data_IF_274211847731
#
_entry.id   IF_274211847731
#
_cell.length_a   1.000
_cell.length_b   1.000
_cell.length_c   1.000
_cell.angle_alpha   90.00
_cell.angle_beta   90.00
_cell.angle_gamma   90.00
#
_symmetry.space_group_name_H-M   'P 1'
#
loop_
_entity.id
_entity.type
_entity.pdbx_description
1 polymer ?
#
# COMPACT_ATOMS: atom_id res chain seq x y z
N UNK A 1 -9.14 -10.45 -15.01
CA UNK A 1 -8.63 -12.10 -14.86
C UNK A 1 -8.04 -12.06 -13.51
N UNK A 2 -7.22 -10.74 -13.20
CA UNK A 2 -5.91 -10.76 -11.84
C UNK A 2 -7.02 -10.84 -10.52
N UNK A 3 -8.16 -10.17 -10.33
CA UNK A 3 -8.96 -9.93 -10.01
C UNK A 3 -9.85 -11.58 -8.96
N UNK A 4 -10.05 -12.46 -10.36
CA UNK A 4 -10.66 -13.81 -9.85
C UNK A 4 -10.23 -14.97 -9.17
N UNK A 5 -8.44 -14.69 -9.24
CA UNK A 5 -7.35 -15.34 -8.50
C UNK A 5 -7.21 -15.05 -7.13
N UNK A 6 -7.01 -13.97 -6.66
CA UNK A 6 -7.04 -13.78 -4.93
C UNK A 6 -8.18 -13.76 -4.44
N UNK A 7 -8.92 -13.81 -4.84
CA UNK A 7 -10.39 -14.04 -4.21
C UNK A 7 -10.24 -15.60 -4.07
N UNK A 8 -10.13 -16.59 -5.22
CA UNK A 8 -10.03 -17.89 -4.81
C UNK A 8 -9.42 -18.67 -4.06
N UNK A 9 -7.64 -17.58 -4.06
CA UNK A 9 -6.61 -18.32 -2.87
C UNK A 9 -6.71 -17.79 -1.68
N UNK A 10 -7.66 -17.05 -0.99
CA UNK A 10 -8.39 -16.50 0.16
C UNK A 10 -9.30 -17.72 0.71
N UNK A 11 -10.19 -17.80 -0.40
CA UNK A 11 -11.23 -18.37 0.04
C UNK A 11 -11.49 -20.13 0.14
N UNK A 12 -10.24 -20.46 -0.82
CA UNK A 12 -9.95 -21.81 -0.78
C UNK A 12 -9.47 -22.86 0.37
N UNK A 13 -9.47 -22.28 1.93
CA UNK A 13 -9.37 -23.13 3.24
C UNK A 13 -9.93 -23.70 3.57
N UNK A 14 -10.84 -24.91 2.82
CA UNK A 14 -11.81 -25.79 2.73
C UNK A 14 -13.01 -25.51 3.29
N UNK A 15 -14.67 -25.98 2.63
CA UNK A 15 -15.26 -27.07 3.21
C UNK A 15 -16.04 -27.50 2.12
N UNK A 16 -16.69 -27.91 2.44
CA UNK A 16 -18.25 -28.94 1.61
C UNK A 16 -18.93 -28.09 0.77
N UNK A 17 -19.82 -28.32 -0.28
CA UNK A 17 -20.50 -27.74 -1.02
C UNK A 17 -21.97 -26.58 -0.40
N UNK A 18 -22.36 -27.08 0.82
CA UNK A 18 -23.02 -26.22 1.14
C UNK A 18 -22.67 -24.90 1.88
N UNK A 19 -21.80 -25.29 2.50
CA UNK A 19 -20.96 -24.04 3.84
C UNK A 19 -20.70 -23.29 2.82
N UNK A 20 -19.88 -23.60 1.67
CA UNK A 20 -19.59 -22.51 0.80
C UNK A 20 -20.25 -21.15 0.46
N UNK A 21 -21.84 -21.07 0.50
CA UNK A 21 -22.45 -19.82 0.02
C UNK A 21 -22.19 -19.59 1.46
N UNK A 22 -22.60 -19.71 2.60
CA UNK A 22 -22.97 -18.92 3.87
C UNK A 22 -21.18 -18.33 4.33
N UNK A 23 -20.39 -19.43 4.11
CA UNK A 23 -18.71 -18.94 4.39
C UNK A 23 -18.51 -17.85 3.46
N UNK A 24 -18.99 -17.94 1.94
CA UNK A 24 -18.09 -16.94 1.41
C UNK A 24 -19.03 -15.64 1.37
N UNK A 25 -19.89 -15.49 2.02
CA UNK A 25 -21.04 -14.47 2.02
C UNK A 25 -20.47 -13.68 3.56
N UNK A 26 -19.91 -14.50 4.26
CA UNK A 26 -19.41 -13.92 5.84
C UNK A 26 -18.09 -13.49 5.70
N UNK A 27 -17.45 -13.93 4.89
CA UNK A 27 -15.79 -13.41 4.06
C UNK A 27 -16.10 -12.19 3.76
N UNK A 28 -16.62 -12.29 2.98
CA UNK A 28 -17.26 -10.95 1.69
C UNK A 28 -17.60 -10.13 3.03
N UNK A 29 -18.63 -9.69 3.31
CA UNK A 29 -19.20 -8.89 3.87
C UNK A 29 -18.19 -8.87 5.44
N UNK A 30 -17.61 -9.33 6.52
CA UNK A 30 -16.46 -9.08 7.03
C UNK A 30 -15.06 -8.24 6.46
N UNK A 31 -14.86 -8.87 4.95
CA UNK A 31 -13.95 -7.87 4.21
C UNK A 31 -14.20 -6.77 4.18
N UNK A 32 -15.62 -6.64 3.08
CA UNK A 32 -15.95 -5.44 3.07
C UNK A 32 -15.86 -4.20 4.44
N UNK A 33 -16.91 -4.88 5.54
CA UNK A 33 -16.56 -3.94 6.46
C UNK A 33 -15.67 -3.54 7.18
N UNK A 34 -14.39 -4.55 7.04
CA UNK A 34 -13.58 -3.81 7.66
C UNK A 34 -12.43 -2.82 6.36
N UNK A 35 -12.77 -2.83 5.41
CA UNK A 35 -12.27 -2.04 4.22
C UNK A 35 -13.17 -0.69 4.61
N UNK A 36 -14.51 -0.90 4.41
CA UNK A 36 -15.46 0.37 4.76
C UNK A 36 -14.70 1.03 6.34
N UNK A 37 -14.21 0.42 7.56
CA UNK A 37 -13.97 1.24 8.83
C UNK A 37 -12.74 1.50 8.64
N UNK A 38 -11.71 1.30 8.07
CA UNK A 38 -9.74 1.23 7.61
C UNK A 38 -10.21 2.69 6.93
N UNK A 39 -11.20 2.99 6.19
CA UNK A 39 -11.12 4.12 4.63
C UNK A 39 -11.82 5.43 5.78
N UNK A 40 -12.80 4.75 6.05
CA UNK A 40 -13.54 6.33 6.74
C UNK A 40 -12.45 6.69 7.93
N UNK A 41 -11.86 5.58 8.88
CA UNK A 41 -10.71 6.18 9.40
C UNK A 41 -9.45 6.98 9.18
N UNK A 42 -9.28 6.27 8.10
CA UNK A 42 -7.99 7.32 7.02
C UNK A 42 -8.32 8.36 6.94
N UNK A 43 -9.81 8.74 6.38
CA UNK A 43 -10.24 9.87 6.08
C UNK A 43 -10.37 10.81 6.85
N UNK A 44 -11.17 10.29 8.22
CA UNK A 44 -11.18 11.42 9.30
C UNK A 44 -10.16 12.34 10.04
N UNK A 45 -8.96 11.47 9.84
CA UNK A 45 -7.53 11.60 10.05
C UNK A 45 -6.89 12.61 9.18
N UNK A 46 -7.07 12.04 8.35
CA UNK A 46 -6.42 13.34 7.07
C UNK A 46 -7.11 14.50 6.95
N UNK A 47 -8.51 14.45 7.24
CA UNK A 47 -9.22 15.80 7.15
C UNK A 47 -9.33 16.22 8.62
N UNK A 48 -8.58 15.84 9.41
CA UNK A 48 -8.20 16.49 10.82
C UNK A 48 -7.11 17.35 10.91
N UNK A 49 -6.11 16.17 10.43
CA UNK A 49 -4.88 16.87 10.04
C UNK A 49 -4.27 17.85 8.78
N UNK A 50 -5.42 17.99 8.14
CA UNK A 50 -5.56 19.06 6.71
C UNK A 50 -6.41 20.21 8.06
N UNK A 51 -7.57 20.03 8.39
CA UNK A 51 -8.01 21.38 9.56
C UNK A 51 -6.97 22.05 10.61
N UNK A 52 -5.76 21.23 10.86
CA UNK A 52 -5.18 21.36 12.00
C UNK A 52 -3.94 22.16 11.35
N UNK A 53 -3.55 22.29 10.07
CA UNK A 53 -2.46 23.02 9.51
C UNK A 53 -3.51 24.12 8.47
N UNK A 54 -4.57 24.41 8.38
CA UNK A 54 -4.98 25.46 7.37
C UNK A 54 -4.23 27.05 7.58
N UNK A 55 -3.86 27.40 8.69
CA UNK A 55 -3.10 28.63 8.83
C UNK A 55 -1.81 28.02 8.61
N UNK A 56 -0.79 27.31 9.01
CA UNK A 56 0.37 26.88 8.74
C UNK A 56 0.88 25.65 7.93
N UNK A 57 1.07 25.96 6.89
CA UNK A 57 1.79 25.27 5.96
C UNK A 57 2.50 24.19 6.02
N UNK A 58 3.11 23.24 6.88
CA UNK A 58 4.43 22.99 7.00
C UNK A 58 4.99 22.44 5.52
N UNK A 59 4.33 22.40 4.53
CA UNK A 59 5.40 22.33 3.61
C UNK A 59 5.76 24.09 2.53
N UNK A 60 4.97 25.09 2.98
CA UNK A 60 5.09 25.95 2.79
C UNK A 60 6.71 26.51 3.70
N UNK A 61 6.31 26.57 5.02
CA UNK A 61 7.47 27.49 5.75
C UNK A 61 8.74 26.53 5.64
N UNK A 62 9.30 24.77 4.68
CA UNK A 62 10.11 24.40 4.36
C UNK A 62 10.46 23.30 5.38
N UNK A 63 9.88 23.01 6.48
CA UNK A 63 9.71 21.98 7.31
C UNK A 63 9.61 20.73 7.07
N UNK A 64 9.21 20.57 5.80
CA UNK A 64 8.84 18.96 4.77
C UNK A 64 9.61 18.96 3.77
N UNK A 65 10.26 18.23 3.19
CA UNK A 65 10.52 18.04 1.71
C UNK A 65 9.36 17.70 0.70
N UNK A 66 8.48 16.44 0.92
CA UNK A 66 7.61 16.23 0.44
C UNK A 66 6.50 16.15 0.92
N UNK A 67 4.84 16.23 0.13
CA UNK A 67 3.39 16.09 1.23
C UNK A 67 3.23 14.88 1.91
N UNK A 68 4.15 13.60 1.52
CA UNK A 68 3.86 12.31 1.86
C UNK A 68 4.68 12.12 3.48
N UNK A 69 5.16 13.49 3.85
CA UNK A 69 5.74 13.39 4.81
C UNK A 69 5.02 14.02 5.98
N UNK A 70 4.03 14.92 5.62
CA UNK A 70 3.12 15.61 6.47
C UNK A 70 2.52 14.68 7.55
N UNK A 71 1.87 13.52 7.62
CA UNK A 71 1.90 12.85 8.77
C UNK A 71 2.75 12.41 9.60
N UNK A 72 3.95 11.45 9.13
CA UNK A 72 4.87 11.35 10.22
C UNK A 72 5.50 12.78 10.80
N UNK A 73 5.36 13.98 9.93
CA UNK A 73 6.14 15.01 10.90
C UNK A 73 4.93 15.62 11.80
N UNK A 74 3.65 15.34 11.60
CA UNK A 74 2.78 15.38 12.66
C UNK A 74 2.74 14.69 13.75
N UNK A 75 3.03 13.61 13.63
CA UNK A 75 3.32 12.34 14.87
C UNK A 75 4.59 12.28 15.98
N UNK A 76 5.62 12.99 15.27
CA UNK A 76 7.25 13.23 15.44
C UNK A 76 6.89 14.53 16.01
N UNK A 77 6.26 15.76 16.13
CA UNK A 77 6.41 16.33 16.74
C UNK A 77 5.04 16.63 17.79
N UNK A 78 3.91 16.62 17.59
CA UNK A 78 3.12 16.94 18.18
C UNK A 78 2.62 15.31 19.11
N UNK A 79 2.78 14.23 18.79
CA UNK A 79 2.82 13.39 19.55
C UNK A 79 4.33 12.70 20.89
N UNK A 80 5.01 13.27 20.37
CA UNK A 80 6.38 13.04 20.99
C UNK A 80 6.65 12.94 22.25
N UNK A 81 5.03 13.54 22.91
CA UNK A 81 5.03 13.42 24.16
C UNK A 81 4.53 12.29 24.86
N UNK A 82 3.83 11.08 23.87
CA UNK A 82 3.53 9.77 24.61
C UNK A 82 4.61 8.99 23.77
N UNK A 83 5.64 8.26 24.97
CA UNK A 83 6.44 7.37 24.50
C UNK A 83 6.11 6.10 23.76
N UNK A 84 6.36 6.14 22.79
CA UNK A 84 6.11 4.53 22.36
C UNK A 84 4.94 4.61 21.22
N UNK A 85 4.59 5.91 20.87
CA UNK A 85 3.56 6.12 19.84
C UNK A 85 3.89 6.63 18.75
N UNK A 86 5.08 6.76 18.13
CA UNK A 86 5.87 7.14 17.22
C UNK A 86 6.11 5.42 16.68
N UNK A 87 6.77 4.53 17.74
CA UNK A 87 7.54 3.13 17.30
C UNK A 87 5.52 2.22 16.83
N UNK A 88 4.50 2.50 17.98
CA UNK A 88 3.39 1.74 17.14
C UNK A 88 2.77 2.33 15.48
N UNK A 89 2.71 3.38 15.62
CA UNK A 89 2.36 4.14 13.99
C UNK A 89 3.38 3.61 12.95
N UNK A 90 5.06 3.45 13.30
CA UNK A 90 5.67 3.14 12.74
C UNK A 90 5.22 1.18 12.29
N UNK A 91 4.93 0.52 13.31
CA UNK A 91 4.93 -0.68 13.31
C UNK A 91 3.76 -1.32 12.69
N UNK A 92 3.08 -0.53 12.63
CA UNK A 92 1.54 -0.63 11.69
C UNK A 92 1.31 -0.30 10.52
N UNK A 93 2.09 0.90 10.25
CA UNK A 93 2.98 0.90 8.78
C UNK A 93 3.59 -0.07 7.82
N UNK A 94 3.99 -0.43 8.51
CA UNK A 94 5.27 -1.77 8.28
C UNK A 94 4.55 -3.15 8.10
N UNK A 95 3.40 -3.27 9.24
CA UNK A 95 2.50 -4.35 8.97
C UNK A 95 1.79 -4.72 7.49
N UNK A 96 1.06 -3.21 7.88
CA UNK A 96 0.16 -3.10 6.27
C UNK A 96 0.99 -3.00 5.06
N UNK A 97 1.99 -2.40 4.80
CA UNK A 97 2.79 -2.76 3.69
C UNK A 97 3.75 -4.08 2.91
N UNK A 98 4.02 -4.58 5.03
CA UNK A 98 4.32 -6.47 4.38
C UNK A 98 3.17 -6.74 4.13
N UNK A 99 2.12 -6.59 4.51
CA UNK A 99 0.62 -7.53 4.07
C UNK A 99 0.04 -7.54 2.62
N UNK A 100 0.32 -6.30 2.50
CA UNK A 100 0.34 -6.33 0.93
C UNK A 100 1.07 -6.99 -0.71
N UNK A 101 2.29 -6.90 0.19
CA UNK A 101 3.77 -7.62 -0.59
C UNK A 101 3.21 -8.89 -0.41
N UNK A 102 3.45 -9.26 0.48
CA UNK A 102 3.07 -10.43 0.77
C UNK A 102 1.52 -11.77 -0.09
N UNK A 103 0.64 -10.59 -0.06
CA UNK A 103 -0.28 -10.90 -0.93
C UNK A 103 -0.09 -11.07 -2.49
N UNK A 104 0.91 -9.84 -2.92
CA UNK A 104 1.18 -10.36 -4.28
C UNK A 104 2.11 -10.66 -4.58
N UNK A 105 3.24 -11.06 -3.62
CA UNK A 105 3.97 -12.55 -4.35
C UNK A 105 3.57 -13.59 -4.24
N UNK A 106 2.50 -13.98 -3.31
CA UNK A 106 1.65 -15.01 -3.15
C UNK A 106 0.81 -15.38 -4.80
N UNK A 107 0.39 -14.34 -4.93
CA UNK A 107 -0.69 -14.36 -5.67
C UNK A 107 -0.15 -14.21 -7.19
N UNK A 108 1.03 -13.99 -7.49
CA UNK A 108 1.96 -13.53 -8.78
C UNK A 108 2.92 -15.08 -8.78
N UNK A 109 3.54 -15.75 -7.42
CA UNK A 109 3.76 -16.89 -7.46
C UNK A 109 2.82 -18.07 -8.08
N UNK A 110 1.66 -18.26 -8.05
CA UNK A 110 0.76 -19.05 -8.36
C UNK A 110 -0.20 -18.61 -9.71
N UNK A 111 0.26 -17.82 -10.19
CA UNK A 111 0.14 -17.04 -11.50
C UNK A 111 0.97 -17.93 -12.33
N UNK A 112 2.44 -17.35 -12.23
CA UNK A 112 3.90 -18.41 -12.84
C UNK A 112 3.55 -19.98 -12.61
N UNK A 113 3.27 -20.31 -11.47
CA UNK A 113 2.82 -22.41 -11.13
C UNK A 113 1.76 -22.12 -11.94
N UNK A 114 0.90 -21.80 -12.33
CA UNK A 114 -0.24 -22.03 -13.17
C UNK A 114 0.35 -21.97 -14.56
N UNK A 115 0.39 -20.91 -14.81
CA UNK A 115 0.13 -20.49 -16.23
C UNK A 115 1.58 -20.66 -16.96
N UNK A 116 2.66 -21.04 -16.64
CA UNK A 116 4.01 -21.70 -16.39
C UNK A 116 4.46 -22.75 -16.49
N UNK A 117 4.20 -23.05 -15.46
CA UNK A 117 4.59 -24.36 -14.79
C UNK A 117 3.99 -25.78 -15.15
N UNK A 118 2.64 -25.07 -14.90
CA UNK A 118 1.88 -26.93 -15.20
C UNK A 118 2.14 -27.17 -16.49
N UNK A 119 2.12 -26.15 -17.92
CA UNK A 119 2.29 -26.88 -19.09
C UNK A 119 3.20 -26.86 -19.64
N UNK A 120 4.44 -27.29 -18.34
CA UNK A 120 5.89 -27.41 -18.99
C UNK A 120 6.55 -28.50 -18.35
N UNK A 121 6.24 -28.97 -17.42
CA UNK A 121 6.49 -29.85 -16.48
C UNK A 121 5.32 -31.14 -15.72
N UNK A 122 5.33 -32.07 -17.20
CA UNK A 122 3.96 -33.12 -16.07
C UNK A 122 5.11 -33.58 -14.75
N UNK A 123 4.68 -33.68 -13.27
CA UNK A 123 4.83 -34.18 -12.56
C UNK A 123 5.38 -33.22 -11.22
N UNK A 124 5.15 -31.93 -11.27
CA UNK A 124 5.33 -30.84 -10.45
C UNK A 124 4.89 -31.01 -8.61
N UNK A 125 4.18 -31.66 -8.50
CA UNK A 125 3.75 -32.10 -7.25
C UNK A 125 4.25 -32.07 -6.23
N UNK A 126 5.23 -32.91 -6.61
CA UNK A 126 5.98 -33.50 -5.03
C UNK A 126 7.18 -32.38 -4.54
N UNK A 127 7.55 -31.20 -5.64
CA UNK A 127 8.17 -29.89 -5.20
C UNK A 127 7.77 -28.95 -4.90
N UNK A 128 5.78 -28.57 -4.84
CA UNK A 128 5.74 -27.55 -5.17
C UNK A 128 5.94 -26.50 -4.06
N UNK A 129 5.83 -27.22 -2.92
CA UNK A 129 6.20 -26.31 -1.77
C UNK A 129 7.06 -25.54 -1.60
N UNK A 130 8.23 -26.29 -2.40
CA UNK A 130 9.59 -25.68 -2.17
C UNK A 130 9.72 -24.76 -3.31
N UNK A 131 9.25 -24.97 -4.54
CA UNK A 131 9.31 -23.71 -5.79
C UNK A 131 8.70 -22.96 -5.45
N UNK A 132 7.01 -22.88 -5.00
CA UNK A 132 6.73 -21.62 -4.52
C UNK A 132 7.17 -20.90 -3.80
N UNK A 133 8.01 -21.29 -2.53
CA UNK A 133 8.84 -20.65 -1.90
C UNK A 133 9.93 -20.00 -2.31
N UNK A 134 10.89 -21.10 -3.44
CA UNK A 134 11.66 -20.32 -4.03
C UNK A 134 11.44 -19.02 -5.22
N UNK A 135 9.95 -19.08 -5.88
CA UNK A 135 10.01 -18.10 -6.41
C UNK A 135 9.42 -16.97 -5.51
N UNK A 136 8.81 -17.07 -4.31
CA UNK A 136 8.39 -15.89 -3.71
C UNK A 136 9.81 -15.01 -2.86
N UNK A 137 10.92 -16.01 -2.76
CA UNK A 137 12.42 -15.44 -2.91
C UNK A 137 12.89 -14.31 -3.52
N UNK A 138 12.62 -14.91 -5.10
CA UNK A 138 13.42 -14.48 -6.26
C UNK A 138 12.31 -13.13 -7.12
N UNK A 139 10.96 -13.46 -6.61
CA UNK A 139 10.09 -12.19 -6.73
C UNK A 139 10.36 -11.06 -5.64
N UNK A 140 10.14 -11.40 -4.53
CA UNK A 140 10.80 -10.38 -3.47
C UNK A 140 12.26 -9.65 -3.72
N UNK A 141 13.09 -10.68 -4.08
CA UNK A 141 14.55 -10.21 -4.09
C UNK A 141 14.36 -8.60 -5.65
N UNK A 142 13.73 -9.52 -7.08
CA UNK A 142 13.35 -8.33 -7.82
C UNK A 142 12.84 -7.12 -7.41
N UNK A 143 11.80 -7.32 -6.65
CA UNK A 143 11.69 -5.90 -6.19
C UNK A 143 12.07 -5.08 -5.43
N UNK A 144 13.32 -5.76 -4.66
CA UNK A 144 14.20 -4.88 -3.85
C UNK A 144 14.99 -4.15 -4.98
N UNK A 145 15.50 -5.11 -6.13
CA UNK A 145 16.56 -4.60 -6.76
C UNK A 145 15.82 -3.65 -7.21
N UNK A 146 14.90 -3.47 -7.94
CA UNK A 146 13.92 -2.65 -8.65
C UNK A 146 13.48 -1.02 -7.91
N UNK A 147 13.47 -1.85 -6.61
CA UNK A 147 13.63 -0.41 -5.50
C UNK A 147 14.63 0.47 -5.25
N UNK A 148 15.60 -0.29 -5.52
CA UNK A 148 17.29 0.21 -5.38
C UNK A 148 17.48 1.06 -6.64
N UNK A 149 17.23 0.51 -7.70
CA UNK A 149 17.43 0.89 -9.09
C UNK A 149 16.50 2.55 -9.42
N UNK A 150 15.41 2.28 -8.65
CA UNK A 150 14.29 3.65 -8.51
C UNK A 150 14.83 4.84 -7.70
N UNK A 151 15.79 4.65 -6.78
CA UNK A 151 16.76 5.64 -5.95
C UNK A 151 18.04 5.84 -6.83
N UNK A 152 18.27 5.29 -7.37
CA UNK A 152 19.61 5.82 -8.67
C UNK A 152 19.12 6.40 -9.50
N UNK A 153 17.55 6.22 -10.06
CA UNK A 153 17.59 6.89 -11.47
C UNK A 153 16.54 8.38 -11.09
N UNK A 154 16.63 8.83 -10.10
CA UNK A 154 16.15 9.59 -9.08
C UNK A 154 15.87 11.08 -10.06
N UNK A 155 16.62 10.97 -11.48
CA UNK A 155 15.44 12.21 -12.19
C UNK A 155 14.96 11.79 -13.14
N UNK A 156 14.80 10.32 -13.42
CA UNK A 156 13.76 10.09 -14.65
C UNK A 156 12.49 9.50 -14.16
N UNK A 157 12.37 9.18 -12.78
CA UNK A 157 10.81 9.39 -12.12
C UNK A 157 10.53 10.35 -11.10
N UNK A 158 11.59 11.46 -11.03
CA UNK A 158 10.47 13.33 -11.33
C UNK A 158 10.40 13.53 -12.39
N UNK A 159 10.80 13.02 -13.47
CA UNK A 159 10.32 13.62 -14.77
C UNK A 159 9.23 13.24 -15.39
N UNK A 160 8.50 12.05 -14.83
CA UNK A 160 7.40 11.03 -15.54
C UNK A 160 6.07 11.70 -14.60
N UNK A 161 6.51 11.96 -12.73
CA UNK A 161 5.86 12.63 -11.97
C UNK A 161 5.52 13.67 -12.37
N UNK A 162 6.36 14.63 -12.63
CA UNK A 162 6.18 16.07 -13.32
C UNK A 162 5.36 16.00 -14.43
N UNK A 163 5.34 14.75 -15.43
CA UNK A 163 4.47 14.97 -16.55
C UNK A 163 2.72 14.93 -15.69
N UNK A 164 2.62 14.29 -15.17
CA UNK A 164 1.17 13.69 -14.58
C UNK A 164 0.97 15.14 -13.42
N UNK A 165 2.22 15.83 -12.73
CA UNK A 165 1.60 16.73 -11.92
C UNK A 165 1.23 18.28 -12.71
N UNK A 166 2.20 18.21 -13.47
CA UNK A 166 1.98 19.99 -14.48
C UNK A 166 0.44 19.98 -14.96
N UNK A 167 -0.34 18.50 -15.54
CA UNK A 167 -1.66 18.71 -15.27
C UNK A 167 -2.80 19.09 -14.71
N UNK A 168 -2.07 18.92 -13.34
CA UNK A 168 -2.56 19.17 -11.80
C UNK A 168 -2.56 20.66 -11.25
N UNK A 169 -1.33 20.91 -11.58
CA UNK A 169 -0.78 22.41 -11.01
C UNK A 169 -1.03 24.00 -11.46
N UNK A 170 -2.21 23.86 -12.64
CA UNK A 170 -2.80 25.09 -13.51
C UNK A 170 -3.90 25.22 -12.26
N UNK A 171 -4.23 24.80 -11.62
CA UNK A 171 -5.29 25.00 -10.51
C UNK A 171 -5.13 25.29 -8.94
N UNK A 172 -3.68 25.14 -8.78
CA UNK A 172 -3.17 25.44 -7.16
C UNK A 172 -2.61 26.85 -6.85
N UNK A 173 -2.51 28.03 -7.96
CA UNK A 173 -1.82 28.69 -7.67
C UNK A 173 -2.60 30.14 -7.50
N UNK A 174 -3.90 29.74 -7.82
CA UNK A 174 -4.90 31.07 -7.58
C UNK A 174 -4.95 31.49 -5.82
N UNK A 175 -4.96 29.88 -5.14
CA UNK A 175 -5.49 29.89 -3.99
C UNK A 175 -4.76 30.25 -2.79
N UNK A 176 -3.24 30.62 -3.14
CA UNK A 176 -2.31 30.46 -1.94
C UNK A 176 -1.82 31.93 -1.97
N UNK A 177 -2.20 32.83 -2.65
CA UNK A 177 -1.33 34.51 -2.76
C UNK A 177 -2.13 34.47 -1.42
N UNK A 178 -3.07 34.42 -0.82
CA UNK A 178 -4.17 35.23 0.28
C UNK A 178 -3.69 34.34 1.65
N UNK A 179 -2.94 33.03 1.95
CA UNK A 179 -2.71 32.56 3.04
C UNK A 179 -1.24 32.58 3.64
N UNK A 180 -0.58 33.50 3.05
CA UNK A 180 0.88 33.68 3.77
C UNK A 180 0.99 35.32 4.47
N UNK A 181 -0.52 35.43 5.02
CA UNK A 181 -0.39 36.85 6.21
C UNK A 181 -0.56 36.34 7.19
N UNK A 182 -1.35 34.75 7.82
CA UNK A 182 -1.18 34.77 9.29
C UNK A 182 -0.49 33.37 9.78
N UNK A 183 0.97 33.62 8.66
CA UNK A 183 2.23 32.68 9.49
C UNK A 183 3.51 33.87 9.43
#
# INVERSE_FOLDING_TARGET
>A
MIFRYSCHMRVCRHPSSGLKKVAEGRTLFTGSLLLATVYTVELVLAIAVALWFQGCDPNLSGAIKSRDQILPFYIKTYLKEFPGFTGLFLSAVVSAATSTISSVINSLAAVIYVDVLTPRVQNIDSHLLWITRALALLLGGTMIAYSCLCVYMGSITKVSACVFCISRKRRRKAVVNHSFSIC
#
